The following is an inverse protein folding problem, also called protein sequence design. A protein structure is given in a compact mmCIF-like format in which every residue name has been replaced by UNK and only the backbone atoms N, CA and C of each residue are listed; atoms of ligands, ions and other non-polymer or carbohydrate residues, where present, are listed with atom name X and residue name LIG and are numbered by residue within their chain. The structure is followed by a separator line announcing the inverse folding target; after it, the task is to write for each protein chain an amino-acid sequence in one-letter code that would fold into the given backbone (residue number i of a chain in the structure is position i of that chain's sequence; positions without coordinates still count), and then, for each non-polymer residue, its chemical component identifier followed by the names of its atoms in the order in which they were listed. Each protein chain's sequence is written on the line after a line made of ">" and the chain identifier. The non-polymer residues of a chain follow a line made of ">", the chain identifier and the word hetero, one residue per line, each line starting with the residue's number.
data_IF_100042477816
#
_entry.id   IF_100042477816
#
_cell.length_a   1.000
_cell.length_b   1.000
_cell.length_c   1.000
_cell.angle_alpha   90.00
_cell.angle_beta   90.00
_cell.angle_gamma   90.00
#
_symmetry.space_group_name_H-M   'P 1'
#
loop_
_entity.id
_entity.type
_entity.pdbx_description
1 polymer ?
#
# COMPACT_ATOMS: atom_id res chain seq x y z
N UNK A 1 -15.80 -18.46 2.34
CA UNK A 1 -15.68 -19.86 3.30
C UNK A 1 -16.70 -20.93 3.02
N UNK A 2 -16.14 -22.52 2.87
CA UNK A 2 -16.76 -23.29 2.44
C UNK A 2 -17.83 -24.33 3.06
N UNK A 3 -18.42 -23.35 3.87
CA UNK A 3 -19.45 -24.32 5.15
C UNK A 3 -20.51 -24.09 4.71
N UNK A 4 -21.48 -24.34 3.61
CA UNK A 4 -23.21 -24.03 3.53
C UNK A 4 -23.33 -24.89 2.03
N UNK A 5 -22.95 -26.12 2.18
CA UNK A 5 -22.66 -27.15 3.15
C UNK A 5 -21.50 -26.88 3.41
N UNK A 6 -20.79 -27.89 4.52
CA UNK A 6 -19.28 -28.36 5.12
C UNK A 6 -19.42 -29.65 4.04
N UNK A 7 -17.98 -29.56 3.24
CA UNK A 7 -18.22 -31.28 2.96
C UNK A 7 -17.83 -32.19 4.11
N UNK A 8 -18.68 -33.16 3.25
CA UNK A 8 -18.70 -34.62 4.61
C UNK A 8 -18.46 -36.06 3.19
N UNK A 9 -18.11 -36.74 3.62
CA UNK A 9 -18.51 -38.03 3.51
C UNK A 9 -17.59 -38.81 1.99
N UNK A 10 -16.09 -37.88 1.80
CA UNK A 10 -15.42 -37.71 0.38
C UNK A 10 -15.87 -36.34 -0.35
N UNK A 11 -17.15 -35.18 -0.07
CA UNK A 11 -17.36 -34.25 -1.15
C UNK A 11 -16.39 -33.53 -1.32
N UNK A 12 -16.17 -32.97 -2.51
CA UNK A 12 -15.22 -32.37 -2.96
C UNK A 12 -15.28 -30.64 -2.04
N UNK A 13 -14.29 -30.24 -1.88
CA UNK A 13 -13.96 -29.01 -1.23
C UNK A 13 -14.36 -27.91 -2.20
N UNK A 14 -14.93 -26.67 -1.85
CA UNK A 14 -15.47 -25.86 -3.01
C UNK A 14 -14.43 -25.17 -4.00
N UNK A 15 -14.63 -25.02 -5.06
CA UNK A 15 -14.03 -24.41 -6.04
C UNK A 15 -14.25 -23.39 -6.40
N UNK A 16 -13.23 -22.57 -6.77
CA UNK A 16 -13.47 -20.92 -6.68
C UNK A 16 -12.79 -20.04 -5.89
N UNK A 17 -13.11 -18.86 -6.28
CA UNK A 17 -12.27 -17.56 -5.93
C UNK A 17 -12.98 -17.89 -4.27
N UNK A 18 -12.39 -17.87 -3.57
CA UNK A 18 -12.36 -17.55 -1.91
C UNK A 18 -12.43 -15.94 -1.55
N UNK A 19 -12.35 -14.92 -2.29
CA UNK A 19 -12.53 -13.84 -2.25
C UNK A 19 -12.67 -12.59 -3.41
N UNK A 20 -13.54 -11.93 -3.41
CA UNK A 20 -14.01 -11.51 -4.06
C UNK A 20 -13.64 -9.30 -3.62
N UNK A 21 -13.12 -8.48 -4.70
CA UNK A 21 -12.51 -7.32 -3.86
C UNK A 21 -13.46 -6.19 -4.52
N UNK A 22 -14.33 -5.02 -4.60
CA UNK A 22 -14.96 -4.21 -5.26
C UNK A 22 -14.48 -3.02 -4.43
N UNK A 23 -13.97 -2.36 -5.62
CA UNK A 23 -13.68 -1.07 -5.35
C UNK A 23 -14.67 0.07 -4.66
N UNK A 24 -15.08 0.14 -3.55
CA UNK A 24 -15.70 1.36 -2.83
C UNK A 24 -15.30 2.74 -2.61
N UNK A 25 -16.50 3.74 -2.56
CA UNK A 25 -15.97 5.59 -2.37
C UNK A 25 -15.55 5.61 -3.64
N UNK A 26 -15.92 5.27 -5.38
CA UNK A 26 -14.77 5.67 -6.15
C UNK A 26 -15.24 7.07 -6.48
N UNK A 27 -16.25 7.67 -6.02
CA UNK A 27 -15.95 9.18 -6.04
C UNK A 27 -14.78 10.14 -5.55
N UNK A 28 -14.17 10.54 -6.65
CA UNK A 28 -13.15 11.58 -6.41
C UNK A 28 -13.14 12.29 -5.05
N UNK A 29 -11.91 12.05 -4.50
CA UNK A 29 -11.85 12.92 -3.04
C UNK A 29 -11.80 14.63 -3.37
N UNK A 30 -12.41 15.27 -2.08
CA UNK A 30 -12.52 16.65 -2.57
C UNK A 30 -11.17 17.14 -2.92
N UNK A 31 -11.36 18.24 -4.31
CA UNK A 31 -9.89 19.01 -4.49
C UNK A 31 -9.52 19.74 -3.23
N UNK A 32 -8.74 19.83 -2.88
CA UNK A 32 -8.07 19.98 -1.66
C UNK A 32 -6.99 19.39 -0.73
N UNK A 33 -6.77 18.32 -1.15
CA UNK A 33 -5.84 17.35 -0.73
C UNK A 33 -4.61 17.62 -1.39
N UNK A 34 -3.39 18.27 -0.89
CA UNK A 34 -2.19 18.92 -1.43
C UNK A 34 -1.79 17.31 -1.73
N UNK A 35 -1.63 16.14 -1.09
CA UNK A 35 -1.53 15.06 -1.26
C UNK A 35 -1.90 13.43 -1.74
N UNK A 36 -1.73 12.63 -2.62
CA UNK A 36 -2.29 11.21 -2.78
C UNK A 36 -2.10 10.22 -1.40
N UNK A 37 -2.72 9.90 -1.84
CA UNK A 37 -3.18 8.43 -0.48
C UNK A 37 -1.81 7.37 -0.12
N UNK A 38 -0.78 7.51 -0.95
CA UNK A 38 0.37 6.81 -1.14
C UNK A 38 1.24 8.12 -0.24
N UNK A 39 0.95 9.18 -0.60
CA UNK A 39 2.28 10.45 -0.11
C UNK A 39 1.48 10.34 1.08
N UNK A 40 0.32 10.51 1.78
CA UNK A 40 -0.22 10.47 3.11
C UNK A 40 0.39 9.38 3.71
N UNK A 41 0.09 8.08 2.98
CA UNK A 41 1.17 6.96 4.23
C UNK A 41 2.54 6.60 3.78
N UNK A 42 3.28 7.39 3.31
CA UNK A 42 5.04 7.84 3.51
C UNK A 42 4.95 9.03 4.56
N UNK A 43 4.13 9.94 4.30
CA UNK A 43 4.16 11.16 5.22
C UNK A 43 3.88 10.91 6.98
N UNK A 44 3.02 9.94 7.09
CA UNK A 44 2.79 9.36 8.48
C UNK A 44 4.03 8.36 9.46
N UNK A 45 4.91 8.87 8.10
CA UNK A 45 6.45 8.34 8.97
C UNK A 45 7.56 9.47 9.13
N UNK A 46 6.55 10.99 8.85
CA UNK A 46 8.14 11.69 8.98
C UNK A 46 8.35 12.25 10.07
N UNK A 47 7.27 11.92 11.59
CA UNK A 47 7.44 12.28 12.91
C UNK A 47 7.73 11.07 13.34
N UNK A 48 8.39 9.69 12.94
CA UNK A 48 9.24 8.37 13.61
C UNK A 48 10.22 8.57 12.99
N UNK A 49 10.51 9.45 14.25
CA UNK A 49 12.43 9.58 14.91
C UNK A 49 12.84 8.43 15.12
N UNK A 50 12.15 7.83 15.80
CA UNK A 50 12.62 6.65 16.24
C UNK A 50 13.16 5.88 15.72
N UNK A 51 12.30 5.37 14.40
CA UNK A 51 12.86 4.39 13.21
C UNK A 51 13.89 4.93 12.42
N UNK A 52 14.45 6.58 12.53
CA UNK A 52 15.36 7.06 11.78
C UNK A 52 16.42 7.88 12.50
N UNK A 53 17.04 7.17 13.80
CA UNK A 53 17.93 8.13 14.90
C UNK A 53 19.50 8.24 14.05
N UNK A 54 19.30 7.29 12.96
CA UNK A 54 21.09 7.89 12.46
C UNK A 54 20.83 8.45 11.46
N UNK A 55 19.70 9.45 10.80
CA UNK A 55 19.81 10.20 9.70
C UNK A 55 19.94 11.47 10.18
N UNK A 56 20.62 12.28 9.50
CA UNK A 56 20.61 13.72 9.52
C UNK A 56 19.40 14.67 9.68
N UNK A 57 18.30 15.09 10.59
CA UNK A 57 17.19 15.66 10.77
C UNK A 57 15.97 15.15 10.46
N UNK A 58 15.01 15.75 10.64
CA UNK A 58 13.34 15.20 10.29
C UNK A 58 13.39 14.79 8.94
N UNK A 59 12.54 13.38 8.64
CA UNK A 59 12.03 12.91 7.60
C UNK A 59 10.73 13.65 6.64
N UNK A 60 11.50 13.29 5.06
CA UNK A 60 10.39 14.04 4.49
C UNK A 60 10.15 12.79 3.36
N UNK A 61 9.20 11.87 3.90
CA UNK A 61 9.07 10.79 3.38
C UNK A 61 8.40 10.50 1.99
N UNK A 62 8.44 10.52 0.94
CA UNK A 62 8.02 10.39 -0.36
C UNK A 62 7.93 9.18 -1.24
N UNK A 63 6.57 8.71 -1.69
CA UNK A 63 6.46 7.44 -2.16
C UNK A 63 7.73 7.55 -3.35
N UNK A 64 8.19 6.12 -3.48
CA UNK A 64 9.78 5.62 -4.51
C UNK A 64 8.82 4.50 -5.39
N UNK A 65 8.55 4.99 -6.49
CA UNK A 65 7.80 4.25 -7.86
C UNK A 65 9.48 3.63 -8.32
N UNK A 66 10.53 4.97 -8.89
CA UNK A 66 11.53 3.91 -9.60
C UNK A 66 12.50 3.28 -8.78
N UNK A 67 12.93 2.14 -10.00
CA UNK A 67 13.98 0.76 -9.13
C UNK A 67 13.26 -0.08 -8.05
N UNK A 68 11.67 -0.13 -8.13
CA UNK A 68 10.70 -1.14 -7.58
C UNK A 68 10.70 -2.42 -8.05
N UNK A 69 10.86 -3.14 -7.82
CA UNK A 69 10.16 -4.23 -8.69
C UNK A 69 8.52 -4.77 -8.88
N UNK A 70 8.44 -5.02 -10.30
CA UNK A 70 7.15 -5.47 -10.47
C UNK A 70 6.33 -5.59 -9.47
N UNK A 71 6.94 -6.97 -8.58
CA UNK A 71 6.38 -7.54 -7.58
C UNK A 71 6.28 -6.80 -6.56
N UNK A 72 6.64 -5.84 -6.25
CA UNK A 72 7.05 -5.04 -5.20
C UNK A 72 6.26 -3.74 -5.19
N UNK A 73 5.79 -3.51 -6.34
CA UNK A 73 5.48 -2.03 -6.23
C UNK A 73 3.82 -1.58 -5.68
N UNK A 74 3.09 -2.55 -4.70
CA UNK A 74 2.39 -2.36 -3.78
C UNK A 74 2.94 -2.46 -2.64
N UNK A 75 4.18 -2.88 -2.60
CA UNK A 75 4.75 -2.37 -0.90
C UNK A 75 4.91 -0.75 -0.93
N UNK A 76 4.73 -0.07 0.23
CA UNK A 76 4.85 0.76 0.80
C UNK A 76 6.09 1.38 0.61
N UNK A 77 6.91 1.44 -0.31
CA UNK A 77 8.13 1.86 -0.72
C UNK A 77 8.53 3.56 -0.55
N UNK A 78 9.16 3.78 0.55
CA UNK A 78 9.36 5.42 0.60
C UNK A 78 10.54 5.89 0.63
N UNK A 79 11.07 7.05 -0.15
CA UNK A 79 12.17 7.66 0.04
C UNK A 79 12.42 9.11 0.58
N UNK A 80 13.87 9.06 1.31
CA UNK A 80 14.11 10.44 2.03
C UNK A 80 14.03 11.76 0.75
N UNK A 81 13.14 12.87 0.83
CA UNK A 81 13.02 14.02 -0.22
C UNK A 81 14.35 14.30 -0.51
N UNK A 82 15.27 14.76 0.77
CA UNK A 82 16.46 15.50 0.43
C UNK A 82 17.59 14.37 0.55
N UNK A 83 17.69 13.09 1.09
CA UNK A 83 18.75 12.38 1.39
C UNK A 83 18.86 11.29 0.40
N UNK A 84 17.47 11.07 -0.24
CA UNK A 84 17.38 10.08 -1.24
C UNK A 84 17.57 8.32 -0.47
N UNK A 85 17.67 8.21 0.59
CA UNK A 85 17.81 7.07 1.24
C UNK A 85 15.96 6.48 1.07
N UNK A 86 16.14 4.87 1.07
CA UNK A 86 14.59 4.44 0.86
C UNK A 86 14.72 3.24 1.60
N UNK A 87 13.21 3.21 1.86
CA UNK A 87 12.94 2.14 3.22
C UNK A 87 11.39 1.19 2.20
N UNK A 88 11.61 0.14 2.55
CA UNK A 88 10.03 -0.28 2.69
C UNK A 88 9.24 -0.35 3.94
N UNK A 89 8.29 0.56 3.73
CA UNK A 89 7.84 0.91 5.16
C UNK A 89 6.88 -0.02 6.10
N UNK A 90 5.68 -0.33 4.48
CA UNK A 90 4.91 -1.41 5.24
C UNK A 90 4.71 -2.43 3.82
N UNK A 91 4.39 -3.62 3.99
CA UNK A 91 4.57 -4.98 3.44
C UNK A 91 3.64 -4.61 2.05
N UNK A 92 2.56 -4.02 2.18
CA UNK A 92 1.42 -3.47 1.32
C UNK A 92 0.56 -1.81 1.79
N UNK A 93 0.56 -1.33 0.51
CA UNK A 93 -0.46 -0.15 0.81
C UNK A 93 -1.31 -0.34 1.29
N UNK A 94 -2.34 0.44 1.84
CA UNK A 94 -3.48 0.32 2.43
C UNK A 94 -4.71 0.09 0.92
N UNK A 95 -5.74 -0.51 1.13
CA UNK A 95 -6.50 -1.08 -0.17
C UNK A 95 -7.01 -0.19 -1.02
N UNK A 96 -7.04 -0.11 -2.30
CA UNK A 96 -7.89 1.18 -2.54
C UNK A 96 -6.46 2.00 -3.03
N UNK A 97 -5.22 2.34 -2.45
CA UNK A 97 -4.32 3.03 -3.45
C UNK A 97 -3.24 2.01 -4.67
N UNK A 98 -3.45 3.02 -5.20
CA UNK A 98 -2.34 2.45 -6.97
C UNK A 98 -1.12 2.35 -6.07
N UNK A 99 -1.03 0.91 -7.01
CA UNK A 99 0.66 0.22 -6.62
C UNK A 99 1.83 1.43 -7.28
N UNK A 100 1.11 2.26 -8.47
CA UNK A 100 2.12 2.63 -9.45
C UNK A 100 1.00 4.67 -9.82
N UNK A 101 1.72 4.85 -10.22
CA UNK A 101 1.53 6.11 -11.07
C UNK A 101 0.02 6.23 -11.71
N UNK A 102 0.66 5.17 -12.70
CA UNK A 102 -0.14 4.92 -13.80
C UNK A 102 -1.47 4.28 -14.28
N UNK A 103 -1.29 3.90 -12.88
CA UNK A 103 -2.64 2.66 -12.82
C UNK A 103 -4.19 3.54 -12.31
N UNK A 104 -4.67 4.09 -12.87
CA UNK A 104 -5.89 4.34 -12.85
C UNK A 104 -6.91 3.29 -12.95
N UNK A 105 -7.88 2.94 -11.79
CA UNK A 105 -8.03 1.81 -11.66
C UNK A 105 -9.40 1.63 -12.43
#
# INVERSE_FOLDING_TARGET
>A
DCTRPVPRNGGKYCEGRRTRFRSCNTENCPHGSALTFREEQCAAYNHRTDLFKSFPGPMDWVPRYTGVAPRDQCKLTCQARALGYYYVLEPRVADGTPCSPDTSS
#
